data_IF_588756688314
#
_entry.id   IF_588756688314
#
_cell.length_a   1.000
_cell.length_b   1.000
_cell.length_c   1.000
_cell.angle_alpha   90.00
_cell.angle_beta   90.00
_cell.angle_gamma   90.00
#
_symmetry.space_group_name_H-M   'P 1'
#
loop_
_entity.id
_entity.type
_entity.pdbx_description
1 polymer ?
#
# COMPACT_ATOMS: atom_id res chain seq x y z
N UNK A 1 28.70 0.00 -9.18
CA UNK A 1 28.55 -0.17 -10.45
C UNK A 1 26.90 0.88 -9.65
N UNK A 2 26.87 2.01 -10.53
CA UNK A 2 25.63 2.99 -10.64
C UNK A 2 24.52 2.18 -11.73
N UNK A 3 23.28 1.65 -11.08
CA UNK A 3 22.50 1.85 -11.98
C UNK A 3 21.68 3.15 -12.62
N UNK A 4 21.60 3.39 -13.94
CA UNK A 4 21.04 4.03 -14.14
C UNK A 4 20.09 4.07 -13.71
N UNK A 5 18.68 4.85 -13.24
CA UNK A 5 17.39 5.40 -13.30
C UNK A 5 17.19 5.80 -14.50
N UNK A 6 16.70 4.90 -15.66
CA UNK A 6 16.02 5.40 -16.96
C UNK A 6 14.81 6.40 -16.08
N UNK A 7 15.10 7.65 -17.22
CA UNK A 7 14.16 8.77 -17.00
C UNK A 7 13.23 8.17 -18.30
N UNK A 8 11.97 7.79 -17.84
CA UNK A 8 11.09 7.41 -19.10
C UNK A 8 10.10 8.48 -19.49
N UNK A 9 10.34 8.73 -21.13
CA UNK A 9 9.79 9.87 -21.57
C UNK A 9 7.79 9.50 -21.41
N UNK A 10 7.32 9.90 -20.82
CA UNK A 10 5.92 9.82 -20.80
C UNK A 10 5.09 8.73 -20.61
N UNK A 11 5.93 8.12 -19.18
CA UNK A 11 5.25 6.69 -18.76
C UNK A 11 5.04 6.92 -17.04
N UNK A 12 4.71 5.80 -16.37
CA UNK A 12 4.46 5.86 -15.15
C UNK A 12 5.04 6.57 -14.19
N UNK A 13 4.33 7.13 -13.27
CA UNK A 13 5.00 8.28 -12.73
C UNK A 13 5.11 7.74 -11.12
N UNK A 14 3.80 7.29 -10.70
CA UNK A 14 3.37 6.95 -9.14
C UNK A 14 2.52 5.59 -9.70
N UNK A 15 3.05 5.26 -8.29
CA UNK A 15 2.57 3.62 -8.00
C UNK A 15 1.79 3.39 -6.79
N UNK A 16 0.83 2.87 -6.22
CA UNK A 16 0.32 2.19 -5.31
C UNK A 16 0.28 1.08 -5.14
N UNK A 17 0.87 0.63 -4.10
CA UNK A 17 1.57 -0.80 -3.53
C UNK A 17 0.20 -0.95 -2.20
N UNK A 18 -0.79 -2.08 -2.43
CA UNK A 18 -1.80 -1.51 -1.35
C UNK A 18 -1.64 -3.21 -1.34
N UNK A 19 -2.87 -3.67 -0.41
CA UNK A 19 -2.73 -4.84 0.28
C UNK A 19 -3.19 -4.88 1.88
N UNK A 20 -3.88 -5.96 2.29
CA UNK A 20 -4.13 -6.61 3.39
C UNK A 20 -3.32 -6.31 4.62
N UNK A 21 -3.27 -5.55 5.68
CA UNK A 21 -2.11 -5.72 7.09
C UNK A 21 -1.75 -6.84 7.02
N UNK A 22 0.09 -6.85 7.12
CA UNK A 22 0.69 -8.48 7.30
C UNK A 22 1.06 -8.61 5.73
N UNK A 23 0.44 -8.54 4.50
CA UNK A 23 0.99 -8.57 3.17
C UNK A 23 2.39 -8.74 2.71
N UNK A 24 2.81 -7.23 4.01
CA UNK A 24 4.86 -6.67 3.65
C UNK A 24 5.02 -5.73 2.61
N UNK A 25 3.92 -4.72 2.42
CA UNK A 25 3.97 -3.33 2.16
C UNK A 25 5.29 -2.65 2.46
N UNK A 26 5.25 -2.39 4.12
CA UNK A 26 6.36 -1.60 4.36
C UNK A 26 8.01 -2.24 4.21
N UNK A 27 7.52 -3.55 4.31
CA UNK A 27 9.07 -4.48 3.85
C UNK A 27 9.78 -4.22 2.16
N UNK A 28 8.36 -4.19 1.31
CA UNK A 28 8.65 -3.72 -0.11
C UNK A 28 9.00 -2.41 -0.17
N UNK A 29 8.56 -1.57 0.24
CA UNK A 29 8.64 -0.36 0.47
C UNK A 29 10.52 0.06 1.10
N UNK A 30 10.69 -0.38 1.74
CA UNK A 30 11.91 -0.68 2.32
C UNK A 30 13.17 -0.81 1.15
N UNK A 31 12.84 -2.39 0.56
CA UNK A 31 13.86 -2.76 -0.48
C UNK A 31 13.26 -1.78 -1.49
N UNK A 32 12.48 -1.08 -2.27
CA UNK A 32 12.59 -0.27 -2.96
C UNK A 32 13.35 0.87 -3.02
N UNK A 33 13.67 1.34 -1.39
CA UNK A 33 14.45 2.22 -1.25
C UNK A 33 15.55 2.09 -1.15
N UNK A 34 16.21 0.94 -0.50
CA UNK A 34 17.27 0.30 -1.07
C UNK A 34 18.23 0.51 -2.44
N UNK A 35 17.04 0.25 -3.45
CA UNK A 35 17.73 -0.44 -4.68
C UNK A 35 17.52 1.13 -5.73
N UNK A 36 17.05 2.24 -4.51
CA UNK A 36 17.38 3.92 -5.28
C UNK A 36 15.76 4.08 -5.94
N UNK A 37 14.93 3.64 -5.78
CA UNK A 37 13.63 4.58 -6.36
C UNK A 37 12.98 5.31 -4.77
N UNK A 38 12.52 6.23 -5.76
CA UNK A 38 11.25 6.74 -4.42
C UNK A 38 10.02 5.69 -4.00
N UNK A 39 10.13 6.18 -2.85
CA UNK A 39 9.28 4.76 -2.14
C UNK A 39 9.14 5.36 -0.83
N UNK A 40 7.56 5.51 -0.71
CA UNK A 40 6.98 6.32 0.81
C UNK A 40 6.24 4.96 1.30
N UNK A 41 6.36 5.05 2.57
CA UNK A 41 5.24 4.50 3.17
C UNK A 41 4.19 5.34 3.96
N UNK A 42 2.90 4.95 3.80
CA UNK A 42 1.87 6.07 3.69
C UNK A 42 1.46 5.96 4.97
N UNK A 43 1.68 5.22 6.36
CA UNK A 43 1.84 5.03 7.15
C UNK A 43 2.18 6.02 7.96
N UNK A 44 3.99 5.66 7.71
CA UNK A 44 5.09 6.28 8.65
C UNK A 44 5.25 7.77 7.55
N UNK A 45 4.77 8.06 6.53
CA UNK A 45 5.39 9.62 5.90
C UNK A 45 4.35 9.95 5.70
N UNK A 46 2.89 9.36 6.37
CA UNK A 46 1.95 10.72 7.08
C UNK A 46 0.58 10.82 5.99
N UNK A 47 0.98 9.76 4.90
CA UNK A 47 -0.27 9.72 4.31
C UNK A 47 -1.36 9.83 4.88
N UNK A 48 -1.74 9.09 5.47
CA UNK A 48 -2.95 8.73 6.41
C UNK A 48 -3.39 9.08 7.10
N UNK A 49 -4.70 9.07 7.63
CA UNK A 49 -5.15 9.35 9.10
C UNK A 49 -6.35 8.78 9.53
N UNK A 50 -6.60 8.79 10.57
CA UNK A 50 -7.93 8.44 11.08
C UNK A 50 -8.89 9.69 10.99
N UNK A 51 -10.30 9.32 10.36
CA UNK A 51 -11.44 9.74 9.93
C UNK A 51 -12.20 9.06 10.44
N UNK A 52 -13.48 10.16 11.16
CA UNK A 52 -14.94 9.41 11.64
C UNK A 52 -15.46 9.35 9.98
N UNK A 53 -15.95 7.99 9.88
CA UNK A 53 -16.60 7.26 8.95
C UNK A 53 -18.27 8.10 8.88
N UNK A 54 -18.92 8.82 9.70
CA UNK A 54 -19.98 9.10 9.80
C UNK A 54 -19.78 10.56 9.05
N UNK A 55 -18.52 11.25 9.54
CA UNK A 55 -18.45 12.76 9.65
C UNK A 55 -17.39 13.43 8.22
N UNK A 56 -16.54 12.46 8.12
CA UNK A 56 -15.68 12.63 7.06
C UNK A 56 -14.26 13.32 8.12
N UNK A 57 -14.58 13.75 9.11
CA UNK A 57 -13.30 14.60 9.75
C UNK A 57 -12.47 14.07 10.59
N UNK A 58 -10.98 14.70 10.17
CA UNK A 58 -10.05 14.23 10.58
C UNK A 58 -9.91 13.53 12.50
N UNK A 59 -9.71 12.40 12.92
CA UNK A 59 -9.27 12.75 14.56
C UNK A 59 -7.89 12.71 14.61
N UNK A 60 -8.29 13.88 15.67
CA UNK A 60 -6.97 14.77 16.53
C UNK A 60 -6.84 13.93 17.38
N UNK A 61 -5.10 13.63 17.77
CA UNK A 61 -5.05 12.67 18.81
C UNK A 61 -5.37 11.26 19.48
N UNK A 62 -5.08 10.80 17.79
CA UNK A 62 -5.78 9.25 18.02
C UNK A 62 -4.89 8.37 19.02
N UNK A 63 -5.95 7.65 20.20
CA UNK A 63 -5.84 6.83 21.23
C UNK A 63 -4.46 5.96 20.60
N UNK A 64 -3.49 5.75 21.14
CA UNK A 64 -3.18 4.33 20.95
C UNK A 64 -2.43 3.72 22.09
N UNK A 65 -2.91 2.15 22.45
CA UNK A 65 -3.57 2.14 21.08
C UNK A 65 -4.67 2.15 20.69
N UNK A 66 -5.50 1.89 19.98
CA UNK A 66 -7.08 1.91 19.64
C UNK A 66 -7.75 1.83 20.34
N UNK A 67 -9.15 2.00 20.93
CA UNK A 67 -10.05 0.59 21.86
C UNK A 67 -10.52 0.15 21.41
N UNK A 68 -11.58 -0.71 21.94
CA UNK A 68 -12.20 -1.92 21.40
C UNK A 68 -13.43 -0.77 20.60
N UNK A 69 -13.79 -1.67 19.24
CA UNK A 69 -14.79 -0.76 18.79
C UNK A 69 -14.38 0.82 17.82
N UNK A 70 -13.29 0.87 17.99
CA UNK A 70 -12.71 1.75 17.19
C UNK A 70 -12.99 1.79 15.78
N UNK A 71 -13.13 0.96 15.12
CA UNK A 71 -12.93 0.29 13.35
C UNK A 71 -14.42 0.33 13.59
N UNK A 72 -15.26 0.42 13.91
CA UNK A 72 -16.59 0.57 14.08
C UNK A 72 -17.36 1.43 13.59
N UNK A 73 -16.61 2.51 14.23
CA UNK A 73 -16.39 4.35 13.79
C UNK A 73 -15.83 5.09 13.27
N UNK A 74 -14.28 4.88 13.51
CA UNK A 74 -13.15 5.04 12.68
C UNK A 74 -12.89 4.65 11.60
N UNK A 75 -12.24 5.10 10.61
CA UNK A 75 -11.98 4.58 9.50
C UNK A 75 -10.32 4.98 9.25
N UNK A 76 -8.90 4.48 8.57
CA UNK A 76 -7.96 4.72 7.73
C UNK A 76 -8.09 5.09 6.97
N UNK A 77 -8.06 6.31 6.52
CA UNK A 77 -7.75 7.01 4.81
C UNK A 77 -6.97 7.89 4.42
N UNK A 78 -6.74 7.73 3.54
CA UNK A 78 -5.55 8.76 2.83
C UNK A 78 -6.02 10.03 2.49
N UNK A 79 -5.40 10.87 2.85
CA UNK A 79 -5.05 12.68 2.55
C UNK A 79 -4.91 12.41 0.72
N UNK A 80 -6.08 13.03 -0.01
CA UNK A 80 -6.11 13.35 -1.05
C UNK A 80 -5.16 14.20 -1.61
N UNK A 81 -4.73 15.27 -0.85
CA UNK A 81 -4.04 16.41 -1.36
C UNK A 81 -2.67 16.45 -1.14
N UNK A 82 -2.28 15.22 -0.38
CA UNK A 82 -0.85 14.81 0.08
C UNK A 82 -0.32 14.06 -1.11
N UNK A 83 -1.31 12.94 -1.89
CA UNK A 83 -0.83 12.22 -3.17
C UNK A 83 -0.86 13.24 -4.38
N UNK A 84 -1.48 14.17 -4.15
CA UNK A 84 -1.71 15.20 -5.47
C UNK A 84 -0.42 15.48 -5.33
N UNK A 85 0.02 16.71 -4.08
CA UNK A 85 1.37 17.00 -3.96
C UNK A 85 2.71 15.94 -4.43
N UNK A 86 2.25 14.83 -4.14
CA UNK A 86 3.57 13.32 -4.51
C UNK A 86 3.58 13.69 -5.99
N UNK A 87 1.99 13.51 -6.97
CA UNK A 87 2.31 13.51 -8.47
C UNK A 87 2.86 14.37 -8.90
N UNK A 88 3.05 15.94 -8.35
CA UNK A 88 3.99 17.13 -8.91
C UNK A 88 5.28 16.99 -8.19
N UNK A 89 5.53 16.29 -7.11
CA UNK A 89 7.10 15.99 -6.63
C UNK A 89 7.95 14.79 -7.69
N UNK A 90 6.99 13.89 -8.28
CA UNK A 90 7.35 12.92 -8.70
C UNK A 90 7.44 12.75 -10.64
N UNK A 91 6.78 13.83 -11.29
CA UNK A 91 6.76 13.81 -12.68
C UNK A 91 7.94 13.44 -13.48
N UNK A 92 9.55 13.41 -12.84
CA UNK A 92 10.23 13.15 -13.79
C UNK A 92 11.09 11.50 -13.68
N UNK A 93 10.73 10.85 -12.12
CA UNK A 93 11.10 9.75 -11.80
C UNK A 93 10.00 9.03 -11.53
N UNK A 94 9.64 7.48 -11.42
CA UNK A 94 8.90 6.67 -10.86
C UNK A 94 9.17 6.78 -9.01
N UNK A 95 8.06 7.18 -8.70
CA UNK A 95 7.48 7.44 -6.93
C UNK A 95 6.27 5.69 -6.46
N UNK A 96 6.57 5.47 -5.53
CA UNK A 96 6.14 3.80 -5.26
C UNK A 96 5.44 4.94 -3.68
N UNK A 97 4.06 4.73 -3.40
CA UNK A 97 3.43 4.52 -2.34
C UNK A 97 2.83 3.42 -1.86
N UNK A 98 2.97 2.87 -0.56
CA UNK A 98 3.19 2.01 -0.29
C UNK A 98 2.45 1.71 1.03
N UNK A 99 0.59 1.26 0.92
CA UNK A 99 0.24 1.65 1.98
C UNK A 99 -1.32 0.59 1.78
N UNK A 100 -2.00 1.01 2.93
CA UNK A 100 -3.35 0.61 3.03
C UNK A 100 -4.15 1.48 3.27
N UNK A 101 -6.00 1.82 2.62
CA UNK A 101 -6.97 2.95 3.39
C UNK A 101 -7.96 2.48 3.16
N UNK A 102 -9.23 3.00 3.48
CA UNK A 102 -10.39 2.79 3.33
C UNK A 102 -11.54 3.01 2.08
N UNK A 103 -10.79 4.76 1.76
CA UNK A 103 -10.97 5.63 0.44
C UNK A 103 -9.86 5.27 -0.20
N UNK A 104 -9.52 4.05 -0.87
CA UNK A 104 -8.50 4.21 -1.76
C UNK A 104 -9.41 4.42 -3.62
N UNK A 105 -10.32 4.06 -3.23
CA UNK A 105 -11.64 4.91 -4.71
C UNK A 105 -11.10 6.01 -4.58
N UNK A 106 -11.02 6.86 -3.90
CA UNK A 106 -11.25 8.13 -3.72
C UNK A 106 -9.55 9.13 -4.17
N UNK A 107 -8.82 8.19 -4.43
CA UNK A 107 -7.32 8.45 -4.53
C UNK A 107 -6.98 7.94 -6.44
N UNK A 108 -7.67 6.57 -6.67
CA UNK A 108 -7.14 5.76 -7.59
C UNK A 108 -7.20 6.31 -8.77
N UNK A 109 -7.21 7.64 -9.19
CA UNK A 109 -7.12 9.04 -10.09
C UNK A 109 -6.07 9.37 -10.44
N UNK A 110 -5.42 9.18 -9.43
CA UNK A 110 -3.92 9.74 -9.17
C UNK A 110 -2.84 8.68 -8.92
N UNK A 111 -2.95 7.41 -9.62
CA UNK A 111 -1.98 6.58 -9.49
C UNK A 111 -2.20 6.13 -10.82
N UNK A 112 -0.64 5.72 -11.75
CA UNK A 112 -1.04 5.50 -12.69
C UNK A 112 -0.75 3.54 -12.84
N UNK A 113 -0.28 3.17 -11.60
CA UNK A 113 -0.91 1.81 -11.74
C UNK A 113 -1.57 1.43 -10.28
N UNK A 114 -1.46 0.50 -9.81
CA UNK A 114 -2.28 0.02 -8.58
C UNK A 114 -1.80 -1.99 -8.58
N UNK A 115 -0.93 -2.01 -7.83
CA UNK A 115 -0.30 -3.17 -7.43
C UNK A 115 -0.77 -3.59 -5.84
N UNK A 116 -1.02 -4.54 -5.58
CA UNK A 116 -2.41 -5.45 -4.74
C UNK A 116 -1.38 -6.80 -4.45
N UNK A 117 -0.52 -6.69 -3.28
CA UNK A 117 0.25 -7.91 -2.48
C UNK A 117 -0.97 -8.77 -1.93
N UNK A 118 -1.17 -10.02 -1.99
CA UNK A 118 -1.69 -11.00 -1.38
C UNK A 118 -1.16 -12.00 -0.59
N UNK A 119 -1.42 -12.53 0.38
CA UNK A 119 -1.09 -13.96 0.79
C UNK A 119 -2.14 -15.03 1.14
N UNK A 120 -1.46 -16.48 1.71
CA UNK A 120 -2.71 -17.14 2.41
C UNK A 120 -3.30 -16.81 3.67
N UNK A 121 -4.06 -17.23 4.14
CA UNK A 121 -4.45 -16.58 5.84
C UNK A 121 -3.56 -17.33 6.48
N UNK A 122 -2.94 -18.68 6.68
CA UNK A 122 -2.13 -19.23 7.28
C UNK A 122 -0.81 -18.18 7.25
N UNK A 123 -0.17 -17.57 6.18
CA UNK A 123 0.84 -16.76 6.09
C UNK A 123 0.56 -15.37 6.55
N UNK A 124 -0.71 -14.77 6.46
CA UNK A 124 -0.87 -13.67 7.43
C UNK A 124 -1.35 -13.69 8.90
N UNK A 125 -2.00 -14.72 9.39
CA UNK A 125 -1.86 -15.31 11.00
C UNK A 125 -0.55 -15.67 11.84
N UNK A 126 0.34 -16.06 11.11
CA UNK A 126 1.89 -16.11 11.28
C UNK A 126 2.49 -14.70 11.13
N UNK A 127 2.61 -14.06 10.14
CA UNK A 127 3.20 -12.74 9.99
C UNK A 127 2.58 -11.76 11.09
N UNK A 128 1.24 -11.69 11.83
CA UNK A 128 0.46 -11.00 12.51
C UNK A 128 1.25 -11.14 13.94
N UNK A 129 1.25 -12.35 13.47
CA UNK A 129 1.41 -13.04 15.64
C UNK A 129 3.26 -12.48 15.32
N UNK A 130 4.01 -12.68 14.72
CA UNK A 130 5.25 -12.66 14.94
C UNK A 130 6.47 -11.34 14.83
N UNK A 131 5.03 -10.20 13.92
CA UNK A 131 6.13 -8.73 13.69
C UNK A 131 6.10 -8.12 14.69
N UNK A 132 6.85 -7.41 14.51
CA UNK A 132 7.94 -6.23 15.73
C UNK A 132 7.18 -5.32 15.50
N UNK A 133 7.22 -4.40 14.23
CA UNK A 133 7.09 -3.11 13.53
C UNK A 133 5.69 -2.42 13.89
N UNK A 134 4.94 -3.16 14.27
CA UNK A 134 3.40 -2.74 13.90
C UNK A 134 2.96 -3.69 15.18
N UNK A 135 2.02 -2.97 15.67
CA UNK A 135 0.78 -3.92 17.09
C UNK A 135 -0.37 -4.54 16.17
N UNK A 136 -1.25 -3.74 15.39
CA UNK A 136 -2.39 -4.02 14.41
C UNK A 136 -2.09 -5.64 14.14
N UNK A 137 -3.48 -6.17 14.39
CA UNK A 137 -3.34 -7.62 14.49
C UNK A 137 -3.10 -8.43 15.52
N UNK A 138 -2.68 -7.56 16.97
CA UNK A 138 -2.58 -8.74 18.00
C UNK A 138 -3.75 -8.57 18.61
N UNK A 139 -4.36 -8.06 18.80
CA UNK A 139 -6.18 -7.28 19.43
C UNK A 139 -7.03 -8.64 18.09
N UNK A 140 -7.60 -9.19 18.94
CA UNK A 140 -8.79 -10.35 18.13
C UNK A 140 -9.80 -9.71 17.64
N UNK A 141 -9.81 -7.95 17.76
CA UNK A 141 -10.86 -7.56 16.99
C UNK A 141 -9.85 -7.33 15.56
N UNK A 142 -8.36 -6.39 15.63
CA UNK A 142 -7.67 -6.46 14.44
C UNK A 142 -7.37 -7.67 13.85
N UNK A 143 -7.16 -8.46 14.44
CA UNK A 143 -7.20 -10.16 13.55
C UNK A 143 -8.62 -10.70 12.69
N UNK A 144 -9.21 -10.23 13.73
CA UNK A 144 -10.78 -10.96 12.50
C UNK A 144 -11.19 -10.21 12.16
N UNK A 145 -11.06 -8.88 11.31
CA UNK A 145 -10.60 -7.55 10.36
C UNK A 145 -10.25 -7.79 9.70
N UNK A 146 -8.47 -7.94 9.75
CA UNK A 146 -7.47 -9.12 8.85
C UNK A 146 -7.78 -10.00 7.86
N UNK A 147 -8.56 -10.85 8.82
CA UNK A 147 -8.69 -12.31 8.19
C UNK A 147 -10.23 -12.34 7.37
N UNK A 148 -11.29 -11.52 7.59
CA UNK A 148 -12.20 -11.15 6.96
C UNK A 148 -12.31 -10.74 5.75
N UNK A 149 -11.44 -9.74 5.89
CA UNK A 149 -10.51 -9.19 4.37
C UNK A 149 -9.73 -9.62 3.20
N UNK A 150 -8.95 -10.88 4.23
CA UNK A 150 -8.09 -11.63 3.07
C UNK A 150 -8.48 -11.88 1.69
N UNK A 151 -9.38 -12.55 2.03
CA UNK A 151 -9.62 -13.77 1.06
C UNK A 151 -10.92 -12.68 -0.13
N UNK A 152 -11.17 -11.41 0.21
CA UNK A 152 -11.80 -10.76 -0.74
C UNK A 152 -10.55 -9.69 -1.49
N UNK A 153 -9.31 -9.33 -1.14
CA UNK A 153 -8.21 -8.76 -1.49
C UNK A 153 -8.32 -9.22 -2.84
N UNK A 154 -7.89 -9.70 -3.07
CA UNK A 154 -7.93 -10.36 -4.96
C UNK A 154 -8.39 -9.76 -5.58
N UNK A 155 -9.99 -10.52 -5.15
CA UNK A 155 -10.73 -10.13 -6.58
C UNK A 155 -11.10 -8.41 -6.47
N UNK A 156 -11.16 -8.07 -5.42
CA UNK A 156 -11.65 -6.53 -5.63
C UNK A 156 -10.36 -5.94 -6.03
N UNK A 157 -9.30 -5.82 -5.84
CA UNK A 157 -8.40 -5.35 -6.65
C UNK A 157 -8.03 -5.88 -8.00
N UNK A 158 -8.03 -7.37 -8.53
CA UNK A 158 -8.15 -7.56 -9.65
C UNK A 158 -9.42 -7.16 -10.71
N UNK A 159 -10.60 -7.04 -10.48
CA UNK A 159 -11.73 -6.29 -10.69
C UNK A 159 -11.38 -4.72 -11.04
N UNK A 160 -10.96 -4.11 -10.28
CA UNK A 160 -10.07 -2.91 -10.01
C UNK A 160 -9.45 -2.35 -11.12
N UNK A 161 -8.87 -3.97 -11.70
CA UNK A 161 -7.72 -3.74 -12.28
C UNK A 161 -6.37 -3.29 -12.10
N UNK A 162 -6.20 -3.84 -10.96
CA UNK A 162 -4.57 -3.98 -10.44
C UNK A 162 -4.20 -5.07 -10.52
N UNK A 163 -2.50 -5.26 -10.65
CA UNK A 163 -1.71 -6.04 -10.79
C UNK A 163 -1.82 -6.59 -9.41
N UNK A 164 -2.02 -8.17 -9.49
CA UNK A 164 -2.07 -8.55 -8.44
C UNK A 164 -0.85 -9.42 -8.01
N UNK A 165 0.26 -9.98 -7.11
CA UNK A 165 0.69 -10.41 -6.65
C UNK A 165 1.29 -10.83 -5.56
N UNK A 166 1.66 -12.23 -5.32
CA UNK A 166 1.41 -13.40 -4.84
C UNK A 166 2.74 -13.13 -3.77
N UNK A 167 2.53 -12.20 -2.41
CA UNK A 167 3.41 -11.58 -1.36
C UNK A 167 4.31 -12.66 -0.97
N UNK A 168 3.51 -14.06 -0.87
CA UNK A 168 3.89 -15.29 -0.19
C UNK A 168 5.65 -15.53 -0.04
N UNK A 169 6.37 -15.53 -1.11
CA UNK A 169 7.30 -15.69 -1.67
C UNK A 169 8.89 -14.45 -1.19
N UNK A 170 9.83 -14.72 -1.55
CA UNK A 170 11.20 -14.11 -0.97
C UNK A 170 10.82 -12.02 -1.24
N UNK A 171 10.86 -11.56 -0.50
CA UNK A 171 10.69 -9.88 -0.56
C UNK A 171 11.46 -9.65 -1.82
N UNK A 172 12.70 -10.04 -2.27
CA UNK A 172 13.12 -9.52 -3.80
C UNK A 172 12.40 -10.05 -4.52
N UNK A 173 11.68 -10.58 -4.58
CA UNK A 173 10.85 -11.32 -5.89
C UNK A 173 9.88 -10.78 -6.04
N UNK A 174 9.23 -10.37 -4.74
CA UNK A 174 8.16 -9.64 -5.06
C UNK A 174 8.01 -8.41 -5.50
N UNK A 175 9.62 -7.40 -4.88
CA UNK A 175 9.78 -6.53 -6.08
C UNK A 175 10.25 -6.73 -6.87
N UNK A 176 10.79 -7.72 -7.60
CA UNK A 176 11.30 -7.66 -8.89
C UNK A 176 9.86 -7.42 -9.58
N UNK A 177 8.74 -8.65 -9.22
CA UNK A 177 7.35 -8.66 -9.53
C UNK A 177 6.76 -6.93 -9.85
N UNK A 178 7.30 -6.64 -8.60
CA UNK A 178 6.58 -5.35 -8.65
C UNK A 178 6.96 -4.17 -9.79
N UNK A 179 8.32 -4.22 -9.86
CA UNK A 179 8.97 -3.39 -11.05
C UNK A 179 8.80 -3.60 -12.08
N UNK A 180 8.76 -4.95 -12.44
CA UNK A 180 8.32 -5.81 -13.86
C UNK A 180 7.27 -5.18 -14.29
N UNK A 181 6.36 -5.17 -13.41
CA UNK A 181 4.34 -4.55 -13.61
C UNK A 181 4.72 -2.77 -14.03
N UNK A 182 5.55 -2.31 -13.74
CA UNK A 182 5.88 -1.15 -14.00
C UNK A 182 6.26 -1.00 -15.67
N UNK A 183 7.18 -1.83 -15.66
CA UNK A 183 7.73 -1.70 -16.99
C UNK A 183 7.14 -2.15 -18.20
N UNK A 184 6.55 -3.22 -17.69
CA UNK A 184 5.10 -3.63 -18.33
C UNK A 184 4.00 -2.82 -19.43
N UNK A 185 4.04 -1.81 -18.02
CA UNK A 185 3.41 -0.47 -18.91
C UNK A 185 3.79 0.76 -19.55
N UNK A 186 5.23 0.21 -19.71
CA UNK A 186 6.24 1.46 -20.38
C UNK A 186 6.35 1.06 -21.97
N UNK A 187 6.64 -0.26 -21.71
CA UNK A 187 6.55 -1.24 -22.80
C UNK A 187 5.45 -1.30 -24.14
N UNK A 188 4.64 -1.09 -23.80
CA UNK A 188 3.67 -1.39 -24.01
C UNK A 188 2.85 0.19 -25.32
N UNK A 189 3.60 1.12 -25.14
CA UNK A 189 3.01 2.55 -26.35
C UNK A 189 4.11 1.88 -27.19
N UNK A 190 2.91 1.75 -28.45
CA UNK A 190 2.70 1.58 -29.65
C UNK A 190 3.61 2.41 -30.64
#
# INVERSE_FOLDING_TARGET
MRTSVNVYAGGVTLVWVTGNSGTGKSTVCGVLRARGYVALDADEDGFCRWIDRATGEVVVDPPDPVPGGWLDRYGWAIVRERVETLVEESRSRIAFLCGSAENEADVRDLFDLTVCLVIDEDTLRHRLATRTTNTFGRHPEELAAALKWNPRMRAIHETGGATVIDASKPVTEVVDNVIDAVQGLTGSTP
#
